data_IF_494063088903
#
_entry.id   IF_494063088903
#
_cell.length_a   1.000
_cell.length_b   1.000
_cell.length_c   1.000
_cell.angle_alpha   90.00
_cell.angle_beta   90.00
_cell.angle_gamma   90.00
#
_symmetry.space_group_name_H-M   'P 1'
#
loop_
_entity.id
_entity.type
_entity.pdbx_description
1 polymer ?
#
# COMPACT_ATOMS: atom_id res chain seq x y z
N UNK A 1 -6.00 17.10 -2.25
CA UNK A 1 -6.88 15.64 -1.94
C UNK A 1 -5.88 14.71 -1.89
N UNK A 2 -5.87 14.64 -0.38
CA UNK A 2 -5.10 13.64 0.18
C UNK A 2 -5.89 12.36 -0.09
N UNK A 3 -5.71 11.50 -0.97
CA UNK A 3 -5.94 9.93 -1.02
C UNK A 3 -6.61 9.49 0.19
N UNK A 4 -7.56 8.94 0.49
CA UNK A 4 -8.19 7.85 1.32
C UNK A 4 -7.31 6.60 1.65
N UNK A 5 -6.75 5.90 0.46
CA UNK A 5 -5.80 5.01 0.46
C UNK A 5 -4.86 5.36 1.42
N UNK A 6 -4.16 4.94 1.86
CA UNK A 6 -3.40 4.20 3.16
C UNK A 6 -3.74 5.01 5.06
N UNK A 7 -4.94 5.76 4.28
CA UNK A 7 -5.80 5.92 5.89
C UNK A 7 -5.59 4.63 7.06
N UNK A 8 -5.80 3.70 6.26
CA UNK A 8 -5.96 1.87 7.53
C UNK A 8 -4.49 1.62 7.54
N UNK A 9 -3.61 2.00 6.60
CA UNK A 9 -2.38 1.56 7.07
C UNK A 9 -1.79 2.53 8.41
N UNK A 10 -2.03 3.56 8.19
CA UNK A 10 -2.16 4.59 8.86
C UNK A 10 -2.72 3.95 10.85
N UNK A 11 -3.77 3.68 10.70
CA UNK A 11 -3.95 3.28 11.72
C UNK A 11 -3.69 1.66 11.98
N UNK A 12 -3.33 0.61 11.23
CA UNK A 12 -2.31 -0.59 11.34
C UNK A 12 -1.49 -0.28 12.23
N UNK A 13 -0.90 0.67 11.69
CA UNK A 13 0.68 1.18 12.53
C UNK A 13 0.80 1.62 13.56
N UNK A 14 -0.23 2.43 14.14
CA UNK A 14 -0.57 2.96 15.14
C UNK A 14 -1.36 2.40 16.63
N UNK A 15 -2.50 2.28 15.93
CA UNK A 15 -3.45 1.45 16.96
C UNK A 15 -3.51 -0.39 16.48
N UNK A 16 -3.07 -0.42 15.86
CA UNK A 16 -3.24 -1.79 15.36
C UNK A 16 -2.64 -2.65 15.83
N UNK A 17 -1.46 -2.19 16.00
CA UNK A 17 0.50 -3.17 15.61
C UNK A 17 0.44 -4.14 15.12
N UNK A 18 0.17 -3.84 13.68
CA UNK A 18 0.19 -4.60 13.07
C UNK A 18 1.61 -4.73 12.80
N UNK A 19 2.17 -5.81 11.91
CA UNK A 19 3.65 -6.60 11.61
C UNK A 19 3.67 -5.65 10.16
N UNK A 20 4.69 -5.43 9.87
CA UNK A 20 5.68 -4.64 8.45
C UNK A 20 5.11 -5.66 7.61
N UNK A 21 4.49 -7.05 7.33
CA UNK A 21 4.33 -7.50 6.62
C UNK A 21 2.45 -7.28 6.61
N UNK A 22 1.94 -7.27 7.73
CA UNK A 22 0.79 -7.15 7.47
C UNK A 22 0.30 -5.96 6.81
N UNK A 23 1.28 -4.47 7.02
CA UNK A 23 0.97 -3.26 6.48
C UNK A 23 1.52 -3.27 4.98
N UNK A 24 1.94 -4.10 4.90
CA UNK A 24 2.20 -3.74 2.90
C UNK A 24 1.55 -4.82 2.43
N UNK A 25 0.95 -5.98 3.13
CA UNK A 25 -0.17 -6.67 1.96
C UNK A 25 -1.78 -5.72 2.33
N UNK A 26 -1.84 -5.27 3.50
CA UNK A 26 -3.12 -4.24 3.59
C UNK A 26 -3.11 -2.74 2.79
N UNK A 27 -1.53 -2.29 2.45
CA UNK A 27 -1.62 -1.54 1.54
C UNK A 27 -1.90 -1.83 0.72
N UNK A 28 -1.60 -2.88 -0.26
CA UNK A 28 -1.38 -3.81 -1.38
C UNK A 28 -2.77 -4.17 -1.78
N UNK A 29 -3.81 -4.54 -0.46
CA UNK A 29 -5.27 -4.45 -0.51
C UNK A 29 -6.16 -3.10 -0.96
N UNK A 30 -5.63 -2.13 -0.32
CA UNK A 30 -6.03 -0.89 -0.34
C UNK A 30 -5.96 -0.36 -2.12
N UNK A 31 -5.28 -0.41 -2.28
CA UNK A 31 -4.52 -0.37 -3.69
C UNK A 31 -5.51 -1.09 -5.12
N UNK A 32 -6.24 -1.98 -4.62
CA UNK A 32 -7.07 -2.42 -5.63
C UNK A 32 -8.16 -1.42 -6.15
N UNK A 33 -8.32 -0.42 -5.43
CA UNK A 33 -9.34 0.66 -6.18
C UNK A 33 -8.64 1.16 -7.48
N UNK A 34 -7.36 1.23 -7.72
CA UNK A 34 -6.62 2.01 -8.65
C UNK A 34 -6.38 0.72 -9.56
N UNK A 35 -6.43 -0.50 -9.71
CA UNK A 35 -6.11 -0.75 -10.11
C UNK A 35 -7.34 -0.88 -11.79
N UNK A 36 -6.85 -1.23 -12.76
CA UNK A 36 -7.75 -0.36 -13.83
C UNK A 36 -8.68 -1.56 -14.40
N UNK A 37 -8.50 -3.30 -14.05
CA UNK A 37 -9.37 -3.85 -14.41
C UNK A 37 -10.42 -4.45 -13.29
N UNK A 38 -10.04 -4.22 -11.57
CA UNK A 38 -11.46 -4.50 -10.81
C UNK A 38 -11.37 -3.26 -9.91
N UNK A 39 -11.01 -2.07 -10.11
CA UNK A 39 -10.96 -0.62 -9.33
C UNK A 39 -11.59 -0.01 -10.11
N UNK A 40 -12.12 -0.20 -11.58
CA UNK A 40 -12.62 0.82 -12.00
C UNK A 40 -14.28 0.00 -12.20
N UNK A 41 -14.62 -1.29 -12.12
CA UNK A 41 -15.67 -1.58 -12.14
C UNK A 41 -16.97 -1.26 -11.23
N UNK A 42 -18.03 -1.10 -11.90
CA UNK A 42 -19.41 -1.07 -10.42
C UNK A 42 -18.93 -1.90 -9.37
N UNK A 43 -18.86 -1.25 -8.17
CA UNK A 43 -19.11 -2.02 -6.64
C UNK A 43 -17.92 -2.01 -6.17
N UNK A 44 -17.71 -3.21 -5.26
CA UNK A 44 -16.57 -3.22 -4.52
C UNK A 44 -15.22 -4.19 -5.47
N UNK A 45 -14.13 -3.57 -5.21
CA UNK A 45 -13.23 -4.43 -6.32
C UNK A 45 -13.49 -5.94 -5.98
N UNK A 46 -12.99 -6.88 -6.71
CA UNK A 46 -12.67 -8.41 -7.08
C UNK A 46 -11.58 -8.74 -6.27
N UNK A 47 -11.07 -9.73 -5.71
CA UNK A 47 -9.95 -9.92 -4.53
C UNK A 47 -9.79 -10.97 -4.83
N UNK A 48 -9.19 -11.80 -5.15
CA UNK A 48 -8.23 -13.22 -5.34
C UNK A 48 -8.49 -13.78 -4.26
N UNK A 49 -9.00 -14.53 -3.67
CA UNK A 49 -9.00 -15.27 -2.16
C UNK A 49 -7.73 -15.48 -1.73
N UNK A 50 -6.58 -15.86 -2.19
CA UNK A 50 -4.94 -16.26 -1.96
C UNK A 50 -4.80 -14.62 -2.17
N UNK A 51 -4.77 -13.98 -2.39
CA UNK A 51 -4.41 -12.78 -1.91
C UNK A 51 -4.66 -12.63 -0.46
N UNK A 52 -6.15 -12.54 0.12
CA UNK A 52 -7.01 -12.48 1.24
C UNK A 52 -6.50 -13.45 2.50
N UNK A 53 -6.08 -14.87 2.35
CA UNK A 53 -5.68 -15.50 3.01
C UNK A 53 -3.94 -14.93 3.49
N UNK A 54 -3.27 -14.34 2.75
CA UNK A 54 -1.76 -14.07 2.79
C UNK A 54 -1.98 -13.00 4.01
N UNK A 55 -2.85 -11.81 3.45
CA UNK A 55 -3.69 -10.81 4.57
C UNK A 55 -4.04 -11.42 5.55
N UNK A 56 -4.58 -12.16 6.25
CA UNK A 56 -5.13 -12.91 7.61
C UNK A 56 -3.92 -13.88 8.04
N UNK A 57 -3.59 -14.46 7.61
CA UNK A 57 -2.52 -14.96 8.10
C UNK A 57 -0.94 -14.14 8.80
N UNK A 58 -1.04 -12.60 7.66
CA UNK A 58 -0.20 -11.54 8.35
C UNK A 58 -0.49 -10.75 9.47
N UNK A 59 -2.31 -10.58 9.18
CA UNK A 59 -2.44 -9.59 9.88
C UNK A 59 -3.41 -10.31 11.10
N UNK A 60 -3.75 -11.66 11.28
CA UNK A 60 -4.61 -12.03 12.21
C UNK A 60 -4.32 -11.64 13.83
N UNK A 61 -3.44 -11.23 14.19
CA UNK A 61 -3.02 -10.57 15.73
C UNK A 61 -3.17 -9.31 15.91
N UNK A 62 -2.72 -8.21 14.24
CA UNK A 62 -3.18 -6.89 14.71
C UNK A 62 -5.32 -6.79 14.90
N UNK A 63 -5.17 -5.45 15.88
CA UNK A 63 -6.23 -4.83 16.06
C UNK A 63 -7.20 -4.68 14.97
N UNK A 64 -8.58 -4.65 14.60
CA UNK A 64 -9.17 -4.19 13.68
C UNK A 64 -10.46 -3.75 15.02
N UNK A 65 -11.68 -3.29 14.54
CA UNK A 65 -12.78 -2.66 15.00
C UNK A 65 -13.83 -3.09 13.71
N UNK A 66 -15.18 -3.11 14.20
CA UNK A 66 -16.33 -3.03 13.25
C UNK A 66 -16.88 -1.58 13.36
N UNK A 67 -16.81 -0.76 12.35
CA UNK A 67 -17.21 0.69 12.10
C UNK A 67 -18.62 0.31 12.37
N UNK A 68 -19.42 1.18 13.44
CA UNK A 68 -20.73 1.30 13.76
C UNK A 68 -21.84 1.54 12.66
N UNK A 69 -21.13 2.47 11.42
CA UNK A 69 -22.15 2.78 10.43
C UNK A 69 -22.11 2.25 9.25
N UNK A 70 -20.69 2.01 8.75
CA UNK A 70 -20.71 0.95 7.26
C UNK A 70 -20.92 -0.63 7.41
N UNK A 71 -20.99 -1.16 9.14
CA UNK A 71 -20.46 -2.60 9.40
C UNK A 71 -19.43 -3.03 8.97
N UNK A 72 -18.07 -2.40 8.66
CA UNK A 72 -17.35 -2.80 7.97
C UNK A 72 -16.07 -2.96 8.87
N UNK A 73 -15.37 -4.30 8.78
CA UNK A 73 -14.69 -4.50 9.74
C UNK A 73 -13.15 -3.44 8.84
N UNK A 74 -12.56 -2.50 10.11
CA UNK A 74 -11.73 -1.84 9.64
C UNK A 74 -10.28 -2.04 10.87
N UNK A 75 -9.09 -1.50 10.29
CA UNK A 75 -8.04 -1.52 11.44
C UNK A 75 -8.10 -0.80 12.20
N UNK A 76 -8.33 -0.76 14.01
CA UNK A 76 -8.59 -0.03 15.09
C UNK A 76 -6.96 1.14 14.72
N UNK A 77 -8.27 2.31 15.19
CA UNK A 77 -7.50 3.48 15.33
C UNK A 77 -8.00 4.10 16.89
N UNK A 78 -6.84 5.28 17.28
CA UNK A 78 -7.33 5.60 18.37
C UNK A 78 -8.65 6.34 18.69
N UNK A 79 -9.87 6.46 18.10
CA UNK A 79 -11.00 6.69 18.09
C UNK A 79 -11.96 5.59 18.57
N UNK A 80 -11.42 4.66 17.83
CA UNK A 80 -12.54 2.78 17.72
C UNK A 80 -12.21 3.06 19.12
N UNK A 81 -13.93 2.27 20.24
CA UNK A 81 -13.87 2.07 21.28
C UNK A 81 -13.60 0.63 21.53
N UNK A 82 -13.75 -0.42 20.49
CA UNK A 82 -13.89 -1.94 21.08
C UNK A 82 -13.26 -2.34 19.54
N UNK A 83 -12.26 -2.46 19.94
CA UNK A 83 -10.64 -3.48 19.44
C UNK A 83 -10.48 -4.72 19.81
N UNK A 84 -10.25 -5.27 18.85
CA UNK A 84 -10.26 -7.12 18.89
C UNK A 84 -9.21 -7.41 17.80
N UNK A 85 -8.27 -8.61 17.99
CA UNK A 85 -7.58 -9.59 17.17
C UNK A 85 -8.42 -9.71 16.11
N UNK A 86 -8.26 -9.85 14.66
CA UNK A 86 -8.53 -10.02 13.31
C UNK A 86 -9.19 -11.41 13.55
N UNK A 87 -8.30 -12.23 14.15
CA UNK A 87 -9.19 -13.87 14.61
C UNK A 87 -9.80 -13.74 15.49
N UNK A 88 -10.25 -12.72 15.94
CA UNK A 88 -11.38 -13.23 17.00
C UNK A 88 -12.80 -12.29 16.12
N UNK A 89 -12.43 -11.75 15.11
CA UNK A 89 -13.76 -11.29 14.17
C UNK A 89 -14.52 -12.56 12.80
N UNK A 90 -13.04 -12.81 12.74
CA UNK A 90 -13.25 -13.76 11.35
C UNK A 90 -12.50 -15.28 11.50
N UNK A 91 -12.64 -15.78 10.71
CA UNK A 91 -12.16 -17.28 10.92
C UNK A 91 -10.95 -17.40 9.90
N UNK A 92 -10.95 -16.74 8.40
CA UNK A 92 -10.23 -16.65 7.75
C UNK A 92 -10.03 -15.84 6.65
N UNK A 93 -9.26 -15.80 5.93
CA UNK A 93 -8.92 -14.75 5.02
C UNK A 93 -9.94 -14.65 4.14
N UNK A 94 -10.86 -15.28 3.18
CA UNK A 94 -11.99 -14.87 2.60
C UNK A 94 -12.67 -13.93 3.46
N UNK A 95 -13.36 -14.18 4.57
CA UNK A 95 -14.33 -13.86 5.56
C UNK A 95 -13.85 -11.88 6.28
N UNK A 96 -12.15 -11.94 6.10
CA UNK A 96 -11.41 -11.13 7.02
C UNK A 96 -12.05 -9.98 5.13
N UNK A 97 -11.41 -10.13 4.14
CA UNK A 97 -12.11 -9.42 3.28
C UNK A 97 -13.43 -8.64 2.58
N UNK A 98 -14.32 -9.66 3.11
CA UNK A 98 -15.23 -10.27 2.99
C UNK A 98 -15.79 -8.96 3.91
N UNK A 99 -15.85 -8.75 5.08
CA UNK A 99 -16.13 -8.49 5.98
C UNK A 99 -15.17 -6.99 6.24
N UNK A 100 -14.30 -6.62 5.55
CA UNK A 100 -13.45 -5.56 4.94
C UNK A 100 -14.16 -4.81 3.93
N UNK A 101 -15.05 -5.40 3.53
CA UNK A 101 -15.93 -4.40 2.24
C UNK A 101 -15.41 -5.29 0.84
N UNK A 102 -14.81 -6.10 1.14
CA UNK A 102 -14.38 -6.03 -0.72
C UNK A 102 -15.27 -7.26 -1.25
N UNK A 103 -15.22 -7.47 -2.69
CA UNK A 103 -15.81 -8.87 -3.06
C UNK A 103 -14.78 -9.95 -2.85
N UNK A 104 -14.86 -11.26 -2.91
CA UNK A 104 -13.68 -12.11 -3.05
C UNK A 104 -14.21 -12.87 -4.13
N UNK A 105 -13.21 -13.50 -5.16
CA UNK A 105 -13.20 -14.75 -5.84
C UNK A 105 -13.40 -15.44 -5.56
N UNK A 106 -14.47 -16.85 -5.26
CA UNK A 106 -14.35 -18.29 -5.12
C UNK A 106 -13.52 -18.89 -5.29
N UNK A 107 -13.24 -20.24 -4.84
CA UNK A 107 -12.20 -21.00 -5.30
C UNK A 107 -12.82 -22.13 -5.99
N UNK A 108 -14.46 -22.42 -5.57
CA UNK A 108 -15.15 -23.35 -5.92
C UNK A 108 -16.07 -23.18 -7.18
N UNK A 109 -15.69 -22.18 -7.78
CA UNK A 109 -16.61 -22.45 -9.55
C UNK A 109 -15.89 -23.31 -10.23
N UNK A 110 -16.36 -24.62 -10.13
CA UNK A 110 -16.14 -25.53 -11.22
C UNK A 110 -16.34 -25.08 -12.80
N UNK A 111 -15.72 -25.32 -13.19
CA UNK A 111 -15.83 -25.19 -15.05
C UNK A 111 -17.16 -24.84 -15.44
N UNK A 112 -17.51 -23.62 -15.59
CA UNK A 112 -18.48 -23.00 -16.78
C UNK A 112 -17.82 -22.11 -17.33
N UNK A 113 -17.31 -22.05 -18.66
CA UNK A 113 -16.43 -21.58 -19.55
C UNK A 113 -17.26 -20.42 -20.41
N UNK A 114 -17.06 -19.57 -19.11
CA UNK A 114 -17.31 -17.82 -19.53
C UNK A 114 -16.22 -17.09 -18.54
N UNK A 115 -15.41 -16.49 -19.69
CA UNK A 115 -14.30 -15.48 -19.06
C UNK A 115 -13.80 -15.33 -17.43
N UNK A 116 -12.33 -16.13 -17.55
CA UNK A 116 -11.52 -16.18 -16.66
C UNK A 116 -11.64 -14.88 -15.68
N UNK A 117 -12.99 -14.63 -14.95
CA UNK A 117 -13.08 -13.30 -13.98
C UNK A 117 -11.60 -13.10 -13.09
N UNK A 118 -11.17 -11.77 -13.77
CA UNK A 118 -10.00 -11.36 -13.03
C UNK A 118 -10.30 -10.90 -11.69
N UNK A 119 -9.22 -11.44 -10.70
CA UNK A 119 -9.31 -11.16 -9.40
C UNK A 119 -7.87 -10.03 -9.19
N UNK A 120 -7.99 -8.98 -8.40
CA UNK A 120 -6.45 -8.47 -8.19
C UNK A 120 -6.12 -9.47 -7.05
N UNK A 121 -4.36 -9.79 -7.00
CA UNK A 121 -3.86 -10.34 -6.40
C UNK A 121 -3.60 -11.43 -6.49
N UNK A 122 -3.53 -11.68 -8.11
CA UNK A 122 -3.35 -12.58 -8.91
C UNK A 122 -1.81 -12.55 -9.32
N UNK A 123 -1.16 -13.91 -9.70
CA UNK A 123 0.28 -13.51 -9.25
C UNK A 123 0.50 -12.94 -10.77
N UNK A 124 -0.48 -12.75 -11.56
CA UNK A 124 -0.69 -12.10 -12.90
C UNK A 124 -0.54 -10.56 -12.92
N UNK A 125 -0.99 -10.30 -11.85
CA UNK A 125 -1.56 -8.67 -11.21
C UNK A 125 -0.11 -8.35 -10.61
N UNK A 126 0.68 -9.06 -10.09
CA UNK A 126 1.53 -8.33 -8.84
C UNK A 126 2.87 -8.22 -9.65
N UNK A 127 2.60 -9.27 -10.69
CA UNK A 127 4.14 -9.49 -11.78
C UNK A 127 3.94 -8.40 -12.47
N UNK A 128 2.48 -7.90 -13.30
CA UNK A 128 2.99 -6.56 -14.18
C UNK A 128 3.16 -5.17 -13.06
N UNK A 129 3.03 -5.33 -12.01
CA UNK A 129 3.62 -3.91 -11.37
C UNK A 129 4.69 -4.17 -11.29
N UNK A 130 5.63 -5.13 -10.54
CA UNK A 130 7.09 -5.34 -10.33
C UNK A 130 7.51 -5.33 -11.79
N UNK A 131 7.44 -5.78 -13.14
CA UNK A 131 7.81 -5.51 -14.32
C UNK A 131 7.72 -4.06 -14.54
N UNK A 132 6.64 -3.24 -14.45
CA UNK A 132 6.47 -1.88 -14.61
C UNK A 132 7.30 -0.78 -14.02
N UNK A 133 7.96 -1.15 -12.39
CA UNK A 133 8.77 -0.76 -11.53
C UNK A 133 10.15 -1.11 -12.04
N UNK A 134 10.29 -2.40 -12.87
CA UNK A 134 11.61 -2.55 -13.59
C UNK A 134 11.67 -1.78 -15.28
N UNK A 135 10.50 -1.98 -15.87
CA UNK A 135 10.92 -1.10 -17.19
C UNK A 135 11.13 0.40 -16.90
N UNK A 136 10.42 1.14 -15.59
CA UNK A 136 10.83 2.38 -15.20
C UNK A 136 12.30 2.78 -14.87
N UNK A 137 12.99 1.54 -14.38
CA UNK A 137 14.16 1.67 -13.89
C UNK A 137 15.17 1.03 -14.97
N UNK A 138 14.22 0.80 -15.73
CA UNK A 138 15.08 0.53 -17.54
C UNK A 138 15.57 1.66 -18.11
N UNK A 139 14.19 2.38 -18.60
CA UNK A 139 14.01 3.52 -19.54
C UNK A 139 15.03 4.51 -18.88
N UNK A 140 15.17 4.68 -17.50
CA UNK A 140 15.92 5.62 -16.52
C UNK A 140 17.64 5.35 -17.49
N UNK A 141 18.06 4.17 -17.90
CA UNK A 141 19.39 3.66 -18.15
C UNK A 141 19.45 3.57 -19.82
N UNK A 142 18.80 4.21 -20.82
CA UNK A 142 18.95 4.20 -22.10
C UNK A 142 19.49 5.42 -22.86
N UNK A 143 20.65 6.60 -22.61
CA UNK A 143 21.31 7.08 -23.31
C UNK A 143 20.60 8.33 -23.67
N UNK A 144 20.95 9.03 -22.58
CA UNK A 144 21.08 10.89 -22.92
C UNK A 144 21.05 12.22 -22.98
N UNK A 145 20.22 12.15 -20.91
CA UNK A 145 19.42 12.97 -20.97
C UNK A 145 20.16 12.98 -18.95
N UNK A 146 21.17 12.56 -18.77
CA UNK A 146 21.90 12.73 -16.99
C UNK A 146 22.68 14.29 -17.77
N UNK A 147 23.35 14.88 -18.20
CA UNK A 147 23.34 15.73 -18.34
C UNK A 147 22.49 17.62 -18.26
N UNK A 148 21.19 17.46 -18.97
CA UNK A 148 20.16 18.43 -19.10
C UNK A 148 19.46 18.56 -17.45
N UNK A 149 19.49 17.37 -16.96
CA UNK A 149 18.67 17.77 -15.80
C UNK A 149 19.76 18.14 -14.60
N UNK A 150 21.23 17.78 -14.45
CA UNK A 150 21.88 18.26 -13.74
C UNK A 150 21.95 20.20 -13.84
N UNK A 151 22.20 20.30 -14.92
CA UNK A 151 22.04 22.22 -15.39
C UNK A 151 21.14 22.72 -15.37
N UNK A 152 19.58 22.39 -15.12
CA UNK A 152 18.52 22.80 -14.55
C UNK A 152 18.71 22.96 -13.69
N UNK A 153 19.17 21.83 -12.64
CA UNK A 153 18.98 22.02 -11.43
C UNK A 153 20.51 23.06 -10.48
N UNK A 154 21.46 23.22 -11.62
CA UNK A 154 22.77 24.01 -11.27
C UNK A 154 21.98 25.73 -11.67
N UNK A 155 20.96 25.65 -12.62
CA UNK A 155 20.54 26.99 -12.98
C UNK A 155 19.66 27.23 -11.79
N UNK A 156 18.91 26.35 -11.19
CA UNK A 156 17.83 26.78 -10.26
C UNK A 156 18.23 27.26 -8.77
N UNK A 157 19.01 26.51 -8.67
CA UNK A 157 19.99 26.80 -7.08
C UNK A 157 20.52 27.89 -7.32
N UNK A 158 20.98 28.88 -8.46
CA UNK A 158 21.70 30.07 -8.66
C UNK A 158 20.53 31.15 -8.92
N UNK A 159 19.92 30.31 -9.21
CA UNK A 159 18.19 32.05 -9.59
C UNK A 159 17.24 31.88 -8.14
N UNK A 160 17.83 31.41 -6.84
CA UNK A 160 16.75 31.04 -5.60
C UNK A 160 16.80 32.32 -4.87
N UNK A 161 15.98 33.47 -4.52
CA UNK A 161 16.15 34.84 -3.98
C UNK A 161 16.61 34.44 -2.58
N UNK A 162 17.10 35.07 -1.64
CA UNK A 162 18.11 35.18 -0.45
C UNK A 162 16.91 34.76 0.56
N UNK A 163 15.70 35.09 0.25
CA UNK A 163 14.61 35.34 1.52
C UNK A 163 13.87 33.66 2.10
N UNK A 164 14.34 32.83 1.03
CA UNK A 164 13.89 31.33 1.74
C UNK A 164 14.65 30.15 1.49
N UNK A 165 15.82 30.21 2.88
CA UNK A 165 16.61 29.25 2.94
C UNK A 165 15.84 28.29 4.14
N UNK A 166 14.76 27.27 3.58
CA UNK A 166 14.55 26.66 4.66
C UNK A 166 15.61 25.46 4.57
N UNK A 167 16.29 25.57 5.63
CA UNK A 167 17.34 24.34 5.90
C UNK A 167 16.85 23.02 6.39
N UNK A 168 16.30 22.24 5.51
CA UNK A 168 16.44 21.02 5.28
C UNK A 168 17.04 19.82 6.45
N UNK A 169 17.65 19.87 7.77
CA UNK A 169 17.73 18.75 8.53
C UNK A 169 17.21 18.00 8.83
N UNK A 170 16.92 17.05 8.17
CA UNK A 170 16.36 15.28 8.13
C UNK A 170 17.70 14.52 8.76
N UNK A 171 17.69 13.97 9.83
CA UNK A 171 18.90 13.41 10.88
C UNK A 171 18.97 12.28 9.98
N UNK A 172 20.08 11.80 10.31
CA UNK A 172 20.13 10.06 10.66
C UNK A 172 21.68 10.32 9.33
N UNK A 173 22.69 10.54 9.49
CA UNK A 173 24.54 10.06 9.42
C UNK A 173 25.17 10.49 10.34
N UNK A 174 25.37 9.74 11.18
CA UNK A 174 26.42 9.76 12.27
C UNK A 174 27.78 9.31 11.07
N UNK A 175 28.48 10.40 10.49
CA UNK A 175 30.35 10.35 9.79
C UNK A 175 31.43 10.75 11.38
N UNK A 176 31.26 10.06 12.37
CA UNK A 176 32.89 10.05 13.05
C UNK A 176 34.22 10.54 12.02
N UNK A 177 34.38 11.69 11.73
CA UNK A 177 35.92 11.75 11.54
C UNK A 177 36.32 13.28 11.69
N UNK A 178 37.14 13.16 13.06
CA UNK A 178 37.73 14.15 13.25
C UNK A 178 38.44 14.83 12.08
N UNK A 179 38.64 15.97 12.28
CA UNK A 179 39.72 17.05 11.60
C UNK A 179 40.11 18.18 12.61
N UNK A 180 41.12 18.07 12.61
CA UNK A 180 41.62 19.64 13.27
C UNK A 180 42.07 20.65 12.51
N UNK A 181 41.76 21.59 13.06
CA UNK A 181 42.43 22.75 12.23
C UNK A 181 42.77 23.91 13.36
N UNK A 182 44.39 24.00 13.22
CA UNK A 182 45.06 25.06 13.90
C UNK A 182 44.14 26.56 13.56
#
# INVERSE_FOLDING_TARGET
HTHPALLSVRKLASGGEASQECLHLWELLECAICDPRVGTQPGPPLICASLCERIYDACSNAYFSMDVKTQVLAPCGVNDFVCGRAAEWVSNGTDLCLAAGFQVKSSDIVHVASEETFCYGDKASLGSVADSWKASQFESTKKGENSVILDDFQQWARDMPFNERVSWAIGGMVLTAGLVFI
#
